data_IF_133903875682
#
_entry.id   IF_133903875682
#
_cell.length_a   1.000
_cell.length_b   1.000
_cell.length_c   1.000
_cell.angle_alpha   90.00
_cell.angle_beta   90.00
_cell.angle_gamma   90.00
#
_symmetry.space_group_name_H-M   'P 1'
#
loop_
_entity.id
_entity.type
_entity.pdbx_description
1 polymer ?
#
# COMPACT_ATOMS: atom_id res chain seq x y z
N UNK A 1 -4.12 5.63 -15.96
CA UNK A 1 -2.59 5.18 -15.26
C UNK A 1 -2.72 3.61 -15.57
N UNK A 2 -1.46 3.10 -15.90
CA UNK A 2 -1.50 1.42 -15.96
C UNK A 2 -1.74 0.67 -15.04
N UNK A 3 -2.37 -0.34 -14.89
CA UNK A 3 -2.89 -1.66 -13.59
C UNK A 3 -1.23 -2.23 -13.35
N UNK A 4 0.03 -1.98 -14.16
CA UNK A 4 1.20 -2.96 -13.58
C UNK A 4 1.96 -2.12 -12.41
N UNK A 5 2.46 -3.14 -12.11
CA UNK A 5 3.49 -2.90 -10.93
C UNK A 5 3.82 -1.44 -11.02
N UNK A 6 5.37 -1.64 -12.21
CA UNK A 6 5.82 -0.17 -12.31
C UNK A 6 4.82 0.73 -12.30
N UNK A 7 3.49 0.48 -12.92
CA UNK A 7 2.70 1.84 -13.09
C UNK A 7 2.14 2.10 -11.11
N UNK A 8 1.79 1.54 -10.65
CA UNK A 8 1.50 1.82 -9.49
C UNK A 8 2.62 2.04 -8.49
N UNK A 9 3.82 1.72 -8.79
CA UNK A 9 5.51 2.08 -8.10
C UNK A 9 5.29 3.69 -8.15
N UNK A 10 4.94 4.04 -9.45
CA UNK A 10 5.56 5.69 -10.14
C UNK A 10 3.79 6.43 -9.49
N UNK A 11 3.12 5.69 -9.48
CA UNK A 11 2.06 6.53 -8.83
C UNK A 11 2.16 6.72 -7.15
N UNK A 12 2.50 6.05 -6.83
CA UNK A 12 3.41 5.92 -5.48
C UNK A 12 4.24 6.92 -5.15
N UNK A 13 5.12 6.78 -5.85
CA UNK A 13 6.23 8.04 -5.83
C UNK A 13 5.59 9.24 -5.82
N UNK A 14 5.13 9.60 -7.30
CA UNK A 14 4.02 10.91 -7.69
C UNK A 14 3.37 10.91 -6.31
N UNK A 15 2.36 10.59 -5.76
CA UNK A 15 1.71 10.48 -4.25
C UNK A 15 2.22 10.80 -3.24
N UNK A 16 3.57 10.33 -2.93
CA UNK A 16 4.08 10.24 -2.04
C UNK A 16 4.73 11.98 -2.08
N UNK A 17 5.32 12.44 -3.25
CA UNK A 17 6.19 13.61 -3.37
C UNK A 17 5.13 14.98 -3.89
N UNK A 18 3.87 14.32 -3.92
CA UNK A 18 3.10 15.79 -4.15
C UNK A 18 1.77 15.70 -3.03
N UNK A 19 2.16 15.09 -1.88
CA UNK A 19 1.15 14.76 -0.94
C UNK A 19 0.48 16.27 -1.08
N UNK A 20 1.11 16.91 -0.06
CA UNK A 20 0.21 18.18 0.17
C UNK A 20 -0.05 19.25 -0.57
N UNK A 21 0.12 18.98 -2.04
CA UNK A 21 -0.08 19.46 -3.05
C UNK A 21 -1.71 18.83 -3.43
N UNK A 22 -1.84 17.49 -3.22
CA UNK A 22 -3.12 16.83 -3.50
C UNK A 22 -4.14 17.12 -2.49
N UNK A 23 -3.54 17.33 -0.73
CA UNK A 23 -4.37 18.01 0.34
C UNK A 23 -4.75 19.01 -0.15
N UNK A 24 -4.00 20.08 -0.70
CA UNK A 24 -4.46 21.53 -0.96
C UNK A 24 -5.61 21.47 -1.48
N UNK A 25 -5.75 20.35 -3.03
CA UNK A 25 -6.27 20.84 -4.40
C UNK A 25 -7.66 19.57 -3.67
N UNK A 26 -7.59 19.05 -3.36
CA UNK A 26 -8.70 18.02 -3.13
C UNK A 26 -9.53 17.67 -1.02
N UNK A 27 -8.22 18.56 -0.80
CA UNK A 27 -9.08 18.59 1.26
C UNK A 27 -8.89 17.66 1.95
N UNK A 28 -8.44 17.48 3.04
CA UNK A 28 -8.59 16.30 3.96
C UNK A 28 -9.76 15.60 4.15
N UNK A 29 -10.98 16.30 3.84
CA UNK A 29 -12.18 15.52 3.54
C UNK A 29 -12.74 15.11 2.51
N UNK A 30 -11.54 14.91 1.89
CA UNK A 30 -12.20 14.34 0.18
C UNK A 30 -11.55 12.54 0.21
N UNK A 31 -12.76 12.11 0.44
CA UNK A 31 -12.96 10.74 -0.12
C UNK A 31 -11.74 9.76 -1.36
N UNK A 32 -11.95 11.01 -2.01
CA UNK A 32 -11.10 10.79 -3.57
C UNK A 32 -9.54 10.34 -3.29
N UNK A 33 -9.30 11.58 -2.29
CA UNK A 33 -7.98 11.39 -2.03
C UNK A 33 -7.37 9.89 -1.27
N UNK A 34 -8.44 9.17 -0.45
CA UNK A 34 -8.56 8.28 0.47
C UNK A 34 -8.66 7.01 -0.53
N UNK A 35 -9.35 6.99 -1.24
CA UNK A 35 -9.89 6.08 -2.31
C UNK A 35 -8.20 5.81 -3.26
N UNK A 36 -7.65 7.21 -3.78
CA UNK A 36 -6.20 6.66 -4.81
C UNK A 36 -5.46 5.88 -3.86
N UNK A 37 -5.26 6.57 -2.23
CA UNK A 37 -3.70 5.36 -1.66
C UNK A 37 -4.45 4.26 -1.64
N UNK A 38 -5.63 3.70 -1.26
CA UNK A 38 -5.79 2.43 -0.89
C UNK A 38 -5.99 1.83 -2.49
N UNK A 39 -6.23 2.31 -3.59
CA UNK A 39 -5.99 1.83 -5.15
C UNK A 39 -4.87 1.80 -5.49
N UNK A 40 -3.72 2.43 -5.04
CA UNK A 40 -2.00 2.40 -4.90
C UNK A 40 -1.84 1.05 -4.24
N UNK A 41 -2.16 0.99 -3.05
CA UNK A 41 -1.27 0.09 -2.17
C UNK A 41 -1.73 -1.28 -2.34
N UNK A 42 -2.69 -1.44 -3.04
CA UNK A 42 -3.33 -2.62 -3.14
C UNK A 42 -2.24 -3.76 -3.93
N UNK A 43 -1.66 -3.52 -4.54
CA UNK A 43 -0.37 -4.17 -5.52
C UNK A 43 0.94 -4.59 -4.42
N UNK A 44 0.81 -3.58 -3.17
CA UNK A 44 2.29 -3.61 -2.33
C UNK A 44 1.92 -5.02 -1.73
N UNK A 45 3.22 -5.65 -1.54
CA UNK A 45 3.97 -6.99 -1.34
C UNK A 45 4.71 -7.38 -0.18
N UNK A 46 5.72 -6.47 -0.01
CA UNK A 46 7.03 -6.33 0.76
C UNK A 46 6.53 -5.03 1.76
N UNK A 47 7.83 -5.27 3.11
CA UNK A 47 8.05 -4.43 4.19
C UNK A 47 7.80 -3.05 4.16
N UNK A 48 9.09 -2.76 2.84
CA UNK A 48 9.32 -1.22 2.60
C UNK A 48 8.24 -0.52 2.30
N UNK A 49 7.50 -0.50 1.41
CA UNK A 49 5.94 0.11 1.00
C UNK A 49 4.99 0.02 2.41
N UNK A 50 5.07 -0.75 2.99
CA UNK A 50 4.29 -0.76 4.37
C UNK A 50 4.92 0.23 5.16
N UNK A 51 6.27 0.40 5.57
CA UNK A 51 7.06 0.98 6.12
C UNK A 51 6.97 3.05 5.81
N UNK A 52 7.04 2.98 4.42
CA UNK A 52 6.70 4.10 3.66
C UNK A 52 5.69 4.90 4.05
N UNK A 53 4.57 4.15 3.96
CA UNK A 53 2.99 4.19 4.21
C UNK A 53 2.67 4.88 5.66
N UNK A 54 3.50 4.13 6.68
CA UNK A 54 3.40 4.09 8.03
C UNK A 54 4.05 5.60 8.38
N UNK A 55 5.53 5.76 7.49
CA UNK A 55 6.05 7.08 8.07
C UNK A 55 4.97 8.48 7.03
N UNK A 56 4.91 8.62 6.12
CA UNK A 56 3.76 9.16 5.32
C UNK A 56 2.78 9.42 6.25
N UNK A 57 1.94 8.52 6.81
CA UNK A 57 0.73 8.82 7.76
C UNK A 57 1.13 9.86 8.66
N UNK A 58 2.11 9.09 9.15
CA UNK A 58 2.93 9.61 10.90
C UNK A 58 3.38 11.15 10.57
N UNK A 59 3.48 11.97 9.33
CA UNK A 59 4.20 12.76 9.00
C UNK A 59 2.89 13.85 8.91
N UNK A 60 2.14 13.14 8.19
CA UNK A 60 0.55 13.65 8.31
C UNK A 60 -0.68 13.32 9.30
N UNK A 61 -0.43 13.43 10.25
CA UNK A 61 -1.62 12.13 11.39
C UNK A 61 -3.11 12.79 10.80
N UNK A 62 -3.36 14.16 10.72
CA UNK A 62 -4.96 14.50 10.39
C UNK A 62 -4.86 14.12 9.18
N UNK A 63 -6.10 12.69 8.74
CA UNK A 63 -6.88 12.40 7.40
C UNK A 63 -7.98 12.42 7.44
N UNK A 64 -8.30 14.08 8.56
CA UNK A 64 -10.22 14.08 7.51
C UNK A 64 -10.84 12.40 7.54
N UNK A 65 -11.68 12.87 6.49
CA UNK A 65 -12.32 11.56 5.94
C UNK A 65 -11.60 10.47 5.57
N UNK A 66 -10.38 10.64 5.52
CA UNK A 66 -9.25 9.58 4.85
C UNK A 66 -9.14 8.73 5.90
N UNK A 67 -8.86 8.83 7.01
CA UNK A 67 -8.98 7.86 8.38
C UNK A 67 -9.02 6.74 8.31
N UNK A 68 -10.44 5.75 7.72
CA UNK A 68 -10.40 4.61 7.11
C UNK A 68 -10.46 3.94 6.27
N UNK A 69 -9.78 4.98 5.10
CA UNK A 69 -9.36 4.29 3.98
C UNK A 69 -7.75 4.01 4.49
N UNK A 70 -7.22 4.67 4.64
CA UNK A 70 -5.59 4.73 5.38
C UNK A 70 -5.33 3.57 6.30
N UNK A 71 -6.13 3.36 7.27
CA UNK A 71 -6.13 1.86 7.80
C UNK A 71 -6.50 0.28 7.19
N UNK A 72 -7.30 0.62 5.97
CA UNK A 72 -7.94 -0.18 5.17
C UNK A 72 -6.59 -0.64 4.06
N UNK A 73 -5.92 0.59 3.59
CA UNK A 73 -4.90 0.34 3.17
C UNK A 73 -3.51 -0.41 3.49
N UNK A 74 -3.02 -0.10 4.54
CA UNK A 74 -2.41 -0.71 5.82
C UNK A 74 -3.06 -2.55 5.73
N UNK A 75 -4.12 -2.47 6.39
CA UNK A 75 -4.21 -3.63 6.78
C UNK A 75 -4.35 -4.90 5.49
N UNK A 76 -4.03 -4.07 4.20
CA UNK A 76 -4.14 -4.72 2.80
C UNK A 76 -2.87 -5.09 1.99
N UNK A 77 -2.14 -4.48 2.70
CA UNK A 77 -0.76 -4.54 2.21
C UNK A 77 0.29 -5.52 3.21
N UNK A 78 -0.39 -5.13 4.45
CA UNK A 78 -0.23 -6.52 5.60
C UNK A 78 -1.04 -8.37 5.05
N UNK A 79 -1.73 -7.92 4.79
CA UNK A 79 -2.86 -9.10 4.22
C UNK A 79 -1.78 -9.88 2.81
N UNK A 80 -1.56 -8.51 2.03
CA UNK A 80 -0.50 -9.35 0.75
C UNK A 80 0.73 -9.89 1.27
N UNK A 81 1.67 -9.38 2.26
CA UNK A 81 2.67 -9.76 2.79
C UNK A 81 2.69 -11.18 3.22
N UNK A 82 1.48 -11.34 4.10
CA UNK A 82 1.59 -12.25 4.64
C UNK A 82 1.48 -13.84 4.18
N UNK A 83 0.01 -13.14 3.21
CA UNK A 83 0.16 -14.37 2.10
C UNK A 83 0.82 -14.89 0.87
N UNK A 84 2.53 -13.96 1.11
CA UNK A 84 3.45 -14.47 0.14
C UNK A 84 3.80 -15.27 0.79
N UNK A 85 4.83 -14.63 2.08
CA UNK A 85 5.16 -15.50 3.44
C UNK A 85 4.65 -16.73 3.35
N UNK A 86 3.22 -17.01 3.57
CA UNK A 86 2.74 -18.45 3.63
C UNK A 86 2.85 -19.19 2.13
N UNK A 87 2.54 -18.51 0.90
CA UNK A 87 2.73 -19.28 -0.31
C UNK A 87 4.69 -19.73 -0.41
N UNK A 88 5.47 -19.18 -0.12
CA UNK A 88 6.91 -19.08 -0.45
C UNK A 88 7.07 -20.25 0.86
N UNK A 89 6.44 -20.41 1.58
CA UNK A 89 6.44 -21.50 2.81
C UNK A 89 6.15 -22.98 2.08
N UNK A 90 4.86 -22.92 1.64
CA UNK A 90 4.35 -23.91 1.16
C UNK A 90 5.07 -24.52 0.25
N UNK A 91 5.72 -23.77 -0.84
CA UNK A 91 6.55 -23.92 -2.04
C UNK A 91 7.61 -24.45 -1.45
N UNK A 92 8.65 -24.10 -0.59
CA UNK A 92 9.42 -24.61 -0.01
C UNK A 92 9.34 -26.21 0.70
N UNK A 93 8.17 -26.33 1.32
CA UNK A 93 7.83 -27.45 1.96
C UNK A 93 7.30 -28.53 0.42
N UNK A 94 6.66 -28.36 -0.19
CA UNK A 94 6.69 -29.14 -1.16
C UNK A 94 8.15 -29.59 -2.18
N UNK A 95 8.93 -28.70 -2.46
CA UNK A 95 10.05 -29.15 -2.94
C UNK A 95 10.95 -30.20 -2.24
N UNK A 96 10.99 -30.13 -0.90
CA UNK A 96 11.64 -30.96 -0.16
C UNK A 96 11.01 -32.46 -0.08
N UNK A 97 9.86 -32.33 -0.36
CA UNK A 97 8.90 -33.99 -0.13
C UNK A 97 9.01 -34.36 -1.33
N UNK A 98 9.24 -33.73 -2.69
CA UNK A 98 9.49 -33.65 -4.08
C UNK A 98 10.87 -34.48 -4.19
N UNK A 99 12.42 -34.08 -3.36
CA UNK A 99 13.45 -34.31 -3.00
C UNK A 99 13.66 -35.25 -2.55
N UNK A 100 13.06 -35.84 -1.28
CA UNK A 100 12.80 -36.94 -0.41
C UNK A 100 12.33 -38.53 -0.96
#
# INVERSE_FOLDING_TARGET
>A
MSRTLVGRETAWTFYKNNFQKLVSIYTLESRRLGIAIHSIARSFENESYLEEMNQLFELYPNAGAGVSTRKQAINQVNMNIEWIKTREQNLLNALETISS
#
